data_IF_759458315062
#
_entry.id   IF_759458315062
#
_cell.length_a   1.000
_cell.length_b   1.000
_cell.length_c   1.000
_cell.angle_alpha   90.00
_cell.angle_beta   90.00
_cell.angle_gamma   90.00
#
_symmetry.space_group_name_H-M   'P 1'
#
loop_
_entity.id
_entity.type
_entity.pdbx_description
1 polymer ?
#
# COMPACT_ATOMS: atom_id res chain seq x y z
N UNK A 1 -14.23 -12.51 7.79
CA UNK A 1 -15.70 -12.72 7.33
C UNK A 1 -15.68 -12.23 6.14
N UNK A 2 -16.33 -12.21 4.77
CA UNK A 2 -16.50 -11.90 3.87
C UNK A 2 -17.73 -10.77 4.22
N UNK A 3 -17.14 -9.52 3.50
CA UNK A 3 -18.40 -8.50 3.62
C UNK A 3 -19.86 -8.45 2.84
N UNK A 4 -20.10 -7.47 2.36
CA UNK A 4 -21.37 -7.06 1.02
C UNK A 4 -20.51 -7.60 -0.05
N UNK A 5 -21.13 -8.37 -0.93
CA UNK A 5 -20.94 -8.12 -2.29
C UNK A 5 -21.91 -6.79 -3.38
N UNK A 6 -21.48 -6.32 -4.65
CA UNK A 6 -22.69 -5.27 -4.87
C UNK A 6 -22.05 -6.18 -6.30
N UNK A 7 -22.84 -6.12 -7.48
CA UNK A 7 -23.08 -5.92 -8.86
C UNK A 7 -22.66 -4.44 -9.89
N UNK A 8 -21.82 -4.95 -10.61
CA UNK A 8 -21.58 -3.50 -11.28
C UNK A 8 -20.69 -2.02 -10.46
N UNK A 9 -21.06 -1.09 -11.11
CA UNK A 9 -20.40 0.44 -10.20
C UNK A 9 -21.40 1.78 -10.40
N UNK A 10 -21.66 2.48 -9.35
CA UNK A 10 -23.01 3.10 -9.01
C UNK A 10 -24.27 2.93 -9.26
N UNK A 11 -25.32 3.99 -9.80
CA UNK A 11 -26.76 3.55 -9.56
C UNK A 11 -27.57 2.96 -9.66
N UNK A 12 -26.80 1.75 -10.99
CA UNK A 12 -27.41 0.25 -11.45
C UNK A 12 -26.50 -0.95 -10.24
N UNK A 13 -25.52 -0.49 -9.61
CA UNK A 13 -25.31 -1.58 -8.74
C UNK A 13 -26.33 -2.34 -7.73
N UNK A 14 -26.27 -3.62 -7.55
CA UNK A 14 -27.21 -4.33 -6.84
C UNK A 14 -26.06 -5.02 -5.76
N UNK A 15 -27.13 -5.28 -4.84
CA UNK A 15 -26.50 -6.04 -3.42
C UNK A 15 -26.64 -7.45 -3.47
N UNK A 16 -25.34 -8.17 -3.58
CA UNK A 16 -25.86 -9.75 -3.89
C UNK A 16 -25.74 -10.20 -2.39
N UNK A 17 -26.39 -11.18 -1.60
CA UNK A 17 -26.00 -12.33 -0.59
C UNK A 17 -25.71 -13.00 -0.99
N UNK A 18 -26.06 -13.62 -2.27
CA UNK A 18 -26.11 -14.93 -2.76
C UNK A 18 -24.61 -14.65 -3.91
N UNK A 19 -24.42 -15.45 -4.36
CA UNK A 19 -23.53 -15.57 -5.37
C UNK A 19 -24.21 -16.02 -6.61
N UNK A 20 -23.89 -15.43 -7.53
CA UNK A 20 -25.09 -15.81 -8.78
C UNK A 20 -24.73 -16.86 -9.69
N UNK A 21 -23.36 -17.62 -9.71
CA UNK A 21 -22.91 -18.84 -10.69
C UNK A 21 -23.30 -19.99 -9.69
N UNK A 22 -22.96 -19.68 -8.14
CA UNK A 22 -22.67 -20.98 -7.30
C UNK A 22 -23.61 -21.05 -6.30
N UNK A 23 -24.66 -20.26 -6.01
CA UNK A 23 -25.79 -19.70 -4.80
C UNK A 23 -25.61 -19.82 -3.82
N UNK A 24 -24.15 -19.98 -3.13
CA UNK A 24 -23.51 -19.55 -2.33
C UNK A 24 -23.90 -18.49 -1.33
N UNK A 25 -23.90 -18.30 -0.41
CA UNK A 25 -23.90 -16.87 0.43
C UNK A 25 -22.84 -16.66 0.74
N UNK A 26 -22.52 -15.26 0.23
CA UNK A 26 -21.47 -14.18 0.08
C UNK A 26 -21.19 -13.52 1.24
N UNK A 27 -22.19 -12.84 2.11
CA UNK A 27 -22.18 -11.93 3.93
C UNK A 27 -22.23 -12.62 4.76
N UNK A 28 -21.66 -12.87 5.22
CA UNK A 28 -20.85 -13.50 6.47
C UNK A 28 -20.44 -14.86 6.79
N UNK A 29 -19.84 -15.13 5.72
CA UNK A 29 -19.30 -16.52 5.66
C UNK A 29 -17.15 -15.90 6.29
N UNK A 30 -17.69 -16.88 6.93
CA UNK A 30 -15.95 -17.04 7.72
C UNK A 30 -15.01 -17.50 6.23
N UNK A 31 -14.06 -16.93 5.93
CA UNK A 31 -13.24 -18.15 4.82
C UNK A 31 -12.66 -18.87 5.92
N UNK A 32 -11.96 -20.05 5.57
CA UNK A 32 -10.88 -21.23 6.40
C UNK A 32 -10.20 -19.82 6.47
N UNK A 33 -8.93 -20.76 7.60
CA UNK A 33 -7.42 -20.25 8.36
C UNK A 33 -7.86 -18.78 8.44
N UNK A 34 -8.72 -18.00 8.73
CA UNK A 34 -8.93 -16.46 8.55
C UNK A 34 -7.72 -15.95 9.71
N UNK A 35 -7.72 -16.53 10.50
CA UNK A 35 -6.39 -16.12 11.79
C UNK A 35 -4.85 -16.05 10.83
N UNK A 36 -4.86 -17.07 10.13
CA UNK A 36 -3.69 -17.28 9.59
C UNK A 36 -3.54 -16.59 8.22
N UNK A 37 -4.97 -16.34 7.56
CA UNK A 37 -4.62 -15.04 6.37
C UNK A 37 -4.11 -13.89 6.96
N UNK A 38 -4.77 -13.46 8.08
CA UNK A 38 -4.43 -11.88 8.94
C UNK A 38 -3.21 -12.10 9.38
N UNK A 39 -2.45 -12.98 9.48
CA UNK A 39 -1.08 -12.69 9.99
C UNK A 39 -0.31 -12.79 8.90
N UNK A 40 -0.09 -13.62 7.91
CA UNK A 40 0.45 -13.58 6.18
C UNK A 40 0.52 -12.45 5.87
N UNK A 41 -0.47 -11.61 5.88
CA UNK A 41 -0.91 -10.73 5.38
C UNK A 41 0.22 -9.43 6.01
N UNK A 42 0.11 -9.45 6.96
CA UNK A 42 0.10 -8.15 8.35
C UNK A 42 2.04 -8.56 8.24
N UNK A 43 2.69 -10.01 8.61
CA UNK A 43 4.06 -10.49 8.24
C UNK A 43 4.95 -9.62 6.85
N UNK A 44 4.03 -10.16 5.84
CA UNK A 44 4.07 -9.91 4.77
C UNK A 44 4.32 -8.32 4.08
N UNK A 45 3.10 -7.42 5.20
CA UNK A 45 3.48 -6.01 5.28
C UNK A 45 5.01 -5.16 5.74
N UNK A 46 5.09 -5.81 7.15
CA UNK A 46 6.02 -5.96 7.78
C UNK A 46 7.53 -5.96 6.92
N UNK A 47 7.61 -6.59 5.22
CA UNK A 47 8.91 -7.01 4.76
C UNK A 47 9.14 -5.61 3.94
N UNK A 48 8.16 -5.01 3.70
CA UNK A 48 8.19 -3.50 2.52
C UNK A 48 8.25 -2.66 3.23
N UNK A 49 9.56 -2.06 2.82
CA UNK A 49 9.75 -0.50 3.57
C UNK A 49 9.59 0.42 2.22
N UNK A 50 8.92 1.55 2.43
CA UNK A 50 7.92 2.78 1.81
C UNK A 50 6.85 2.49 1.37
N UNK A 51 6.35 1.33 1.23
CA UNK A 51 4.44 1.17 1.31
C UNK A 51 3.99 1.18 2.25
N UNK A 52 2.99 2.23 2.44
CA UNK A 52 2.08 2.28 3.42
C UNK A 52 0.67 1.42 3.48
N UNK A 53 0.25 1.46 2.77
CA UNK A 53 -0.52 0.68 2.29
C UNK A 53 -0.57 -0.29 1.56
N UNK A 54 -0.83 -1.99 1.24
CA UNK A 54 -0.78 -2.58 0.38
C UNK A 54 -1.98 -3.36 0.52
N UNK A 55 -2.59 -3.81 -0.38
CA UNK A 55 -3.47 -5.29 -0.64
C UNK A 55 -2.36 -6.30 -1.48
N UNK A 56 -2.89 -7.34 -0.44
CA UNK A 56 -2.37 -8.68 -0.67
C UNK A 56 -3.67 -9.27 -1.69
N UNK A 57 -3.41 -10.36 -2.46
CA UNK A 57 -4.36 -11.13 -3.31
C UNK A 57 -3.89 -12.32 -2.95
N UNK A 58 -4.50 -13.27 -2.08
CA UNK A 58 -4.11 -14.61 -1.13
C UNK A 58 -5.14 -15.27 -1.42
N UNK A 59 -4.52 -16.85 -1.90
CA UNK A 59 -5.21 -18.10 -2.16
C UNK A 59 -5.54 -18.82 -0.99
N UNK A 60 -6.63 -19.23 -0.79
CA UNK A 60 -6.83 -20.01 0.68
C UNK A 60 -6.73 -21.75 -0.30
N UNK A 61 -5.50 -22.06 0.33
CA UNK A 61 -5.35 -23.60 0.10
C UNK A 61 -5.76 -24.48 0.54
N UNK A 62 -5.88 -25.86 0.86
CA UNK A 62 -6.02 -26.85 1.99
C UNK A 62 -4.37 -26.85 3.01
N UNK A 63 -3.66 -26.11 2.54
CA UNK A 63 -2.61 -26.03 3.80
C UNK A 63 -2.37 -25.53 4.51
N UNK A 64 -3.20 -23.98 3.86
CA UNK A 64 -2.95 -22.88 4.41
C UNK A 64 -3.28 -21.75 3.56
N UNK A 65 -2.61 -20.59 3.71
CA UNK A 65 -3.01 -19.44 3.11
C UNK A 65 -1.52 -18.96 2.19
N UNK A 66 -1.62 -18.51 1.02
CA UNK A 66 -0.48 -18.18 0.29
C UNK A 66 -0.57 -16.82 -0.88
N UNK A 67 0.24 -16.19 -0.05
CA UNK A 67 0.13 -14.69 -1.09
C UNK A 67 0.73 -14.91 -2.14
N UNK A 68 0.02 -14.00 -3.32
CA UNK A 68 0.17 -14.05 -4.96
C UNK A 68 0.54 -13.12 -5.59
N UNK A 69 0.19 -12.18 -4.65
CA UNK A 69 0.32 -10.91 -5.26
C UNK A 69 0.40 -9.79 -4.74
N UNK A 70 1.22 -8.72 -4.22
CA UNK A 70 1.00 -7.74 -3.53
C UNK A 70 0.95 -6.66 -4.34
N UNK A 71 -0.08 -5.88 -4.02
CA UNK A 71 -0.12 -4.46 -4.99
C UNK A 71 0.16 -3.15 -4.15
N UNK A 72 1.00 -2.39 -4.85
CA UNK A 72 1.07 -0.74 -4.24
C UNK A 72 0.45 0.10 -4.05
N UNK A 73 -0.66 0.12 -5.34
CA UNK A 73 -1.55 0.70 -5.07
C UNK A 73 -3.95 0.19 -5.46
N UNK A 74 -3.65 -0.41 -4.29
CA UNK A 74 -4.87 -1.19 -3.78
C UNK A 74 -6.04 -0.11 -4.10
N UNK A 75 -7.27 -1.06 -5.18
CA UNK A 75 -8.49 -0.44 -4.97
C UNK A 75 -9.25 -0.12 -3.89
N UNK A 76 -8.60 1.04 -2.80
CA UNK A 76 -9.26 1.63 -1.81
C UNK A 76 -10.85 1.91 -1.74
N UNK A 77 -11.23 2.09 -3.48
CA UNK A 77 -12.87 2.29 -3.49
C UNK A 77 -13.38 1.31 -2.71
N UNK A 78 -12.94 -0.14 -3.20
CA UNK A 78 -13.82 -1.51 -2.93
C UNK A 78 -13.92 -1.83 -1.50
N UNK A 79 -12.82 -1.28 -0.80
CA UNK A 79 -13.14 -1.43 0.43
C UNK A 79 -13.94 -0.61 1.02
N UNK A 80 -14.12 1.25 0.81
CA UNK A 80 -15.17 1.60 0.90
C UNK A 80 -16.37 1.14 0.66
N UNK A 81 -16.65 0.43 -0.47
CA UNK A 81 -17.82 0.26 -1.11
C UNK A 81 -18.41 -1.10 -0.17
N UNK A 82 -17.53 -1.90 0.01
CA UNK A 82 -17.49 -3.37 0.81
C UNK A 82 -17.84 -2.64 2.26
N UNK A 83 -17.26 -1.92 3.30
CA UNK A 83 -17.60 -1.58 4.33
C UNK A 83 -19.08 -0.70 4.57
N UNK A 84 -19.47 0.47 3.53
CA UNK A 84 -20.08 1.61 3.14
C UNK A 84 -19.48 2.41 4.16
N UNK A 85 -18.08 2.88 4.58
CA UNK A 85 -17.55 3.69 4.91
C UNK A 85 -16.40 4.36 4.43
N UNK A 86 -16.39 5.82 4.54
CA UNK A 86 -15.21 6.39 3.89
C UNK A 86 -13.90 5.56 4.33
N UNK A 87 -12.65 5.77 3.70
CA UNK A 87 -11.60 5.32 4.20
C UNK A 87 -10.46 5.87 4.80
N UNK A 88 -10.88 7.47 4.57
CA UNK A 88 -10.28 8.97 5.32
C UNK A 88 -11.09 9.05 7.20
N UNK A 89 -10.94 7.68 7.36
CA UNK A 89 -10.55 7.61 9.26
C UNK A 89 -9.60 8.39 9.88
N UNK A 90 -9.20 8.32 11.19
CA UNK A 90 -7.72 8.31 12.33
C UNK A 90 -6.92 7.45 11.79
N UNK A 91 -7.16 5.81 11.44
CA UNK A 91 -6.01 5.30 10.96
C UNK A 91 -5.52 5.66 9.68
N UNK A 92 -6.35 5.91 8.42
CA UNK A 92 -5.83 6.57 7.20
C UNK A 92 -4.95 7.81 7.30
N UNK A 93 -5.57 8.86 8.71
CA UNK A 93 -5.37 10.16 8.51
C UNK A 93 -3.53 9.95 9.77
N UNK A 94 -3.35 9.18 10.19
CA UNK A 94 -2.14 8.60 11.06
C UNK A 94 -1.29 8.03 10.09
N UNK A 95 -1.36 7.20 8.73
CA UNK A 95 -0.81 6.67 7.34
C UNK A 95 -0.61 7.80 7.13
N UNK A 96 -0.98 8.81 6.30
CA UNK A 96 -0.58 9.88 6.08
C UNK A 96 0.33 10.99 6.67
N UNK A 97 -0.24 11.18 7.75
CA UNK A 97 0.74 11.92 8.55
C UNK A 97 2.29 11.36 8.90
N UNK A 98 2.67 10.00 8.94
CA UNK A 98 3.36 9.12 8.99
C UNK A 98 4.44 9.28 7.58
N UNK A 99 3.71 9.02 6.61
CA UNK A 99 4.12 9.14 5.33
C UNK A 99 4.65 10.47 4.67
N UNK A 100 4.02 11.74 5.30
CA UNK A 100 4.62 13.11 4.82
C UNK A 100 5.87 13.00 5.91
N UNK A 101 6.19 12.79 7.21
CA UNK A 101 7.14 13.02 7.69
C UNK A 101 8.55 11.70 6.92
N UNK A 102 8.16 10.66 6.63
CA UNK A 102 9.15 9.66 5.73
C UNK A 102 9.34 11.07 4.82
N UNK A 103 8.42 11.34 3.73
CA UNK A 103 8.86 12.05 2.72
C UNK A 103 9.70 13.32 2.98
N UNK A 104 9.24 14.22 4.30
CA UNK A 104 10.24 15.06 4.29
C UNK A 104 11.40 14.73 4.71
N UNK A 105 11.85 13.68 5.18
CA UNK A 105 13.22 13.29 6.22
C UNK A 105 14.16 13.02 5.09
N UNK A 106 13.97 11.93 3.94
CA UNK A 106 14.18 11.77 2.32
C UNK A 106 14.03 13.40 1.96
N UNK A 107 13.77 13.71 1.41
CA UNK A 107 13.53 15.24 0.47
C UNK A 107 14.91 15.71 1.72
N UNK A 108 15.17 15.98 2.34
CA UNK A 108 16.02 16.35 3.78
C UNK A 108 17.38 15.85 3.42
N UNK A 109 17.52 14.59 3.55
CA UNK A 109 18.32 13.70 3.17
C UNK A 109 19.04 14.12 1.90
N UNK A 110 18.62 14.04 0.51
CA UNK A 110 18.72 13.52 -0.64
C UNK A 110 18.79 15.31 -1.52
N UNK A 111 18.30 16.75 -0.31
CA UNK A 111 18.93 18.06 -0.53
C UNK A 111 20.16 18.08 -0.05
N UNK A 112 20.94 17.14 0.96
CA UNK A 112 22.00 17.75 1.91
C UNK A 112 22.76 16.65 0.89
N UNK A 113 22.53 15.71 0.56
CA UNK A 113 23.50 15.79 -0.45
C UNK A 113 23.88 15.90 -2.08
N UNK A 114 22.69 16.48 -2.55
CA UNK A 114 23.21 16.95 -3.70
C UNK A 114 23.85 18.62 -3.50
N UNK A 115 23.55 18.99 -2.60
CA UNK A 115 24.30 20.14 -2.08
C UNK A 115 25.77 19.96 -1.10
N UNK A 116 25.86 19.06 -0.89
CA UNK A 116 27.71 18.52 -0.83
C UNK A 116 28.12 18.30 -1.72
N UNK A 117 27.83 17.51 -2.96
CA UNK A 117 28.30 17.51 -3.98
C UNK A 117 28.44 18.62 -4.80
N UNK A 118 27.53 19.43 -4.88
CA UNK A 118 27.72 20.57 -5.55
C UNK A 118 28.93 21.54 -5.46
N UNK A 119 28.88 21.47 -3.54
CA UNK A 119 29.88 22.32 -3.38
C UNK A 119 31.69 21.47 -3.40
N UNK A 120 31.61 20.40 -3.58
CA UNK A 120 32.80 19.46 -4.17
C UNK A 120 33.33 19.84 -5.63
N UNK A 121 31.45 19.40 -6.50
CA UNK A 121 32.31 19.88 -7.81
C UNK A 121 32.93 21.38 -8.15
N UNK A 122 32.36 22.24 -7.28
CA UNK A 122 32.72 23.55 -7.58
C UNK A 122 34.24 23.85 -7.23
N UNK A 123 34.50 23.11 -5.68
CA UNK A 123 35.66 23.20 -5.03
C UNK A 123 37.07 22.55 -6.43
N UNK A 124 36.60 21.36 -6.91
CA UNK A 124 37.43 20.85 -7.92
C UNK A 124 37.34 21.61 -9.21
N UNK A 125 36.13 22.01 -9.78
CA UNK A 125 36.56 22.99 -10.89
C UNK A 125 37.56 24.14 -10.64
N UNK A 126 37.30 24.76 -9.49
CA UNK A 126 38.29 25.92 -9.06
C UNK A 126 39.58 25.59 -8.78
N UNK A 127 40.33 24.07 -8.13
CA UNK A 127 41.82 23.53 -8.62
C UNK A 127 41.74 23.37 -9.59
N UNK A 128 40.93 23.08 -10.79
CA UNK A 128 41.52 22.82 -12.12
C UNK A 128 41.67 23.73 -13.16
N UNK A 129 41.07 24.80 -12.58
CA UNK A 129 41.01 26.22 -12.95
C UNK A 129 42.39 27.00 -12.81
N UNK A 130 43.30 26.51 -11.26
CA UNK A 130 44.22 27.09 -10.95
C UNK A 130 45.43 26.60 -11.16
N UNK A 131 45.12 25.54 -11.75
CA UNK A 131 46.75 24.28 -11.94
C UNK A 131 46.41 24.77 -13.98
N UNK A 132 45.57 25.12 -14.54
CA UNK A 132 45.94 25.25 -15.67
C UNK A 132 46.26 26.90 -15.72
N UNK A 133 46.53 27.30 -15.39
CA UNK A 133 46.83 28.91 -14.93
C UNK A 133 48.23 29.36 -14.26
N UNK A 134 48.71 27.76 -14.02
CA UNK A 134 50.08 28.02 -13.51
C UNK A 134 50.89 27.33 -14.34
#
# INVERSE_FOLDING_TARGET
VLGKALTGMGIDGQRLDIHPDTGKQIEGVQLPHWDAIREAAISAATLTKGSLIIGFDIAVSPDGPVIIEANYDPHLIMLQVAHQKGVLDEHMLGAMDYMKRIIADEHAGIKAHVLKERAQNKKDMQEALTKKAA
#
